data_IF_115096400846
#
_entry.id   IF_115096400846
#
_cell.length_a   1.000
_cell.length_b   1.000
_cell.length_c   1.000
_cell.angle_alpha   90.00
_cell.angle_beta   90.00
_cell.angle_gamma   90.00
#
_symmetry.space_group_name_H-M   'P 1'
#
loop_
_entity.id
_entity.type
_entity.pdbx_description
1 polymer ?
#
# COMPACT_ATOMS: atom_id res chain seq x y z
N UNK A 1 -14.13 77.46 14.63
CA UNK A 1 -13.43 77.14 14.31
C UNK A 1 -12.87 75.64 14.59
N UNK A 2 -13.53 74.41 13.69
CA UNK A 2 -13.30 73.05 13.31
C UNK A 2 -13.36 72.58 12.66
N UNK A 3 -12.03 71.78 12.61
CA UNK A 3 -11.23 71.10 11.80
C UNK A 3 -11.84 69.31 11.61
N UNK A 4 -11.94 69.48 10.61
CA UNK A 4 -12.97 67.86 10.21
C UNK A 4 -11.71 67.20 10.27
N UNK A 5 -11.44 65.74 10.00
CA UNK A 5 -10.42 64.61 9.67
C UNK A 5 -10.43 64.55 8.36
N UNK A 6 -9.49 64.31 8.06
CA UNK A 6 -9.24 63.94 6.42
C UNK A 6 -9.10 62.45 5.94
N UNK A 7 -10.11 61.66 5.13
CA UNK A 7 -10.33 60.42 4.58
C UNK A 7 -8.79 60.04 3.90
N UNK A 8 -8.37 58.94 4.46
CA UNK A 8 -6.90 58.01 3.89
C UNK A 8 -7.59 57.45 3.17
N UNK A 9 -7.84 56.85 1.44
CA UNK A 9 -7.70 56.38 0.70
C UNK A 9 -6.71 54.57 0.65
N UNK A 10 -7.67 53.79 0.40
CA UNK A 10 -6.54 52.71 0.41
C UNK A 10 -6.06 52.51 -0.82
N UNK A 11 -5.42 52.20 -1.35
CA UNK A 11 -4.66 51.56 -2.43
C UNK A 11 -4.73 50.04 -2.45
N UNK A 12 -5.05 49.66 -3.69
CA UNK A 12 -4.84 48.01 -3.53
C UNK A 12 -3.82 47.45 -4.14
N UNK A 13 -3.44 45.73 -3.18
CA UNK A 13 -2.26 45.83 -3.43
C UNK A 13 -1.47 44.87 -4.41
N UNK A 14 -0.62 45.67 -4.19
CA UNK A 14 0.43 45.09 -6.36
C UNK A 14 -0.09 43.71 -6.01
N UNK A 15 0.02 43.26 -7.71
CA UNK A 15 0.04 42.11 -7.77
C UNK A 15 1.29 41.82 -8.81
N UNK A 16 2.22 40.88 -7.98
CA UNK A 16 3.83 40.69 -8.37
C UNK A 16 3.85 39.97 -9.90
N UNK A 17 3.91 40.79 -10.36
CA UNK A 17 3.94 39.93 -12.04
C UNK A 17 5.40 38.96 -12.05
N UNK A 18 5.49 37.90 -12.05
CA UNK A 18 6.33 36.83 -12.35
C UNK A 18 6.98 37.11 -13.60
N UNK A 19 8.41 37.79 -13.90
CA UNK A 19 9.15 37.75 -15.39
C UNK A 19 9.30 36.23 -15.88
N UNK A 20 9.06 36.25 -17.54
CA UNK A 20 9.50 35.29 -17.90
C UNK A 20 10.83 33.98 -18.08
N UNK A 21 12.02 34.76 -17.10
CA UNK A 21 12.92 34.30 -16.41
C UNK A 21 12.56 33.09 -15.36
N UNK A 22 11.54 33.82 -14.61
CA UNK A 22 11.31 33.35 -13.23
C UNK A 22 10.48 32.08 -13.33
N UNK A 23 9.76 32.27 -14.29
CA UNK A 23 8.46 31.22 -15.23
C UNK A 23 9.41 29.96 -15.90
N UNK A 24 10.52 30.35 -16.09
CA UNK A 24 11.52 28.98 -16.76
C UNK A 24 11.95 28.09 -15.72
N UNK A 25 12.50 28.80 -14.47
CA UNK A 25 13.18 28.36 -13.67
C UNK A 25 11.84 27.62 -12.78
N UNK A 26 10.79 27.91 -12.78
CA UNK A 26 9.70 27.50 -11.99
C UNK A 26 9.06 26.15 -12.91
N UNK A 27 9.22 26.17 -14.34
CA UNK A 27 8.42 24.62 -15.30
C UNK A 27 9.80 24.15 -15.27
N UNK A 28 11.29 24.52 -15.02
CA UNK A 28 12.08 23.34 -15.26
C UNK A 28 12.32 22.39 -13.41
N UNK A 29 12.12 23.32 -12.45
CA UNK A 29 11.62 22.62 -11.29
C UNK A 29 10.08 22.08 -11.10
N UNK A 30 9.55 21.72 -11.96
CA UNK A 30 8.45 21.13 -12.36
C UNK A 30 8.51 19.86 -12.99
N UNK A 31 9.66 19.97 -13.97
CA UNK A 31 9.84 18.89 -14.85
C UNK A 31 11.08 17.60 -13.63
N UNK A 32 11.76 18.85 -13.04
CA UNK A 32 12.62 17.90 -11.62
C UNK A 32 12.21 17.05 -10.94
N UNK A 33 10.69 17.57 -11.05
CA UNK A 33 9.90 16.94 -9.60
C UNK A 33 8.84 16.18 -10.14
N UNK A 34 8.75 15.87 -11.39
CA UNK A 34 7.82 14.69 -11.82
C UNK A 34 7.61 13.68 -10.85
N UNK A 35 6.58 13.07 -10.23
CA UNK A 35 6.25 12.03 -9.50
C UNK A 35 6.23 12.50 -8.14
N UNK A 36 7.07 13.68 -7.45
CA UNK A 36 6.80 14.36 -5.98
C UNK A 36 5.57 14.21 -5.79
N UNK A 37 5.26 14.35 -4.23
CA UNK A 37 4.18 14.72 -4.10
C UNK A 37 4.08 16.41 -4.03
N UNK A 38 3.14 16.82 -4.66
CA UNK A 38 2.83 18.42 -4.63
C UNK A 38 2.94 19.63 -3.10
N UNK A 39 3.03 18.65 -2.17
CA UNK A 39 3.68 19.49 -0.97
C UNK A 39 4.83 19.45 -0.83
N UNK A 40 6.13 18.64 -1.50
CA UNK A 40 7.34 18.41 -1.27
C UNK A 40 8.34 19.42 -2.69
N UNK A 41 7.29 19.90 -3.13
CA UNK A 41 7.43 20.03 -4.33
C UNK A 41 7.65 22.00 -4.04
N UNK A 42 6.39 22.09 -3.34
CA UNK A 42 6.18 23.36 -3.02
C UNK A 42 6.46 24.01 -1.41
N UNK A 43 7.51 22.97 -0.85
CA UNK A 43 8.16 23.16 0.22
C UNK A 43 9.29 23.54 -0.39
N UNK A 44 10.34 22.95 -1.36
CA UNK A 44 11.44 23.54 -1.87
C UNK A 44 11.41 24.38 -2.81
N UNK A 45 10.36 24.75 -3.17
CA UNK A 45 10.24 26.04 -3.96
C UNK A 45 10.03 27.69 -3.44
N UNK A 46 9.13 27.05 -1.65
CA UNK A 46 9.42 28.29 -1.14
C UNK A 46 10.42 28.54 -0.01
N UNK A 47 11.42 26.99 0.09
CA UNK A 47 12.52 27.27 1.21
C UNK A 47 13.99 27.65 0.15
N UNK A 48 13.50 27.23 -1.27
CA UNK A 48 14.97 27.41 -2.35
C UNK A 48 15.10 28.79 -2.83
N UNK A 49 13.68 29.53 -3.18
CA UNK A 49 13.58 30.38 -3.99
C UNK A 49 12.91 31.57 -3.59
N UNK A 50 12.58 31.36 -2.19
CA UNK A 50 11.57 32.86 -1.37
C UNK A 50 10.54 33.25 -2.05
N UNK A 51 9.96 32.41 -2.77
CA UNK A 51 8.33 32.81 -3.66
C UNK A 51 7.15 33.47 -2.72
N UNK A 52 6.61 34.51 -2.54
CA UNK A 52 5.95 35.07 -1.94
C UNK A 52 4.64 35.23 -2.66
N UNK A 53 3.60 34.89 -2.56
CA UNK A 53 2.42 34.75 -3.60
C UNK A 53 1.71 33.37 -3.66
N UNK A 54 0.79 33.43 -4.46
CA UNK A 54 0.27 32.48 -5.29
C UNK A 54 0.59 31.68 -6.10
N UNK A 55 1.04 30.80 -6.41
CA UNK A 55 1.88 29.46 -7.16
C UNK A 55 1.00 29.20 -8.10
N UNK A 56 0.47 29.74 -9.44
CA UNK A 56 0.18 28.92 -10.20
C UNK A 56 0.51 27.10 -11.19
N UNK A 57 0.26 26.23 -10.91
CA UNK A 57 0.18 25.19 -11.38
C UNK A 57 -0.22 25.14 -13.09
N UNK A 58 1.05 25.73 -13.79
CA UNK A 58 0.37 25.57 -15.11
C UNK A 58 -0.39 24.60 -16.19
N UNK A 59 -0.19 23.39 -15.99
CA UNK A 59 -0.89 22.21 -16.79
C UNK A 59 -2.06 21.81 -16.55
N UNK A 60 -3.01 22.52 -15.21
CA UNK A 60 -4.10 21.68 -15.41
C UNK A 60 -5.77 23.22 -14.55
N UNK A 61 -5.12 24.39 -14.32
CA UNK A 61 -6.24 25.07 -14.20
C UNK A 61 -6.35 25.17 -13.06
N UNK A 62 -5.19 24.67 -11.74
CA UNK A 62 -5.21 24.66 -10.20
C UNK A 62 -4.33 26.17 -9.89
N UNK A 63 -4.80 26.95 -9.00
CA UNK A 63 -3.74 27.96 -8.21
C UNK A 63 -3.52 27.49 -6.87
N UNK A 64 -2.48 27.56 -6.17
CA UNK A 64 -2.16 27.73 -4.51
C UNK A 64 -2.71 28.61 -4.28
N UNK A 65 -3.29 29.19 -3.53
CA UNK A 65 -4.11 30.51 -3.08
C UNK A 65 -3.35 30.62 -1.45
N UNK A 66 -2.99 29.55 -0.67
CA UNK A 66 -2.79 30.49 0.60
C UNK A 66 -1.90 28.45 0.88
N UNK A 67 -1.13 29.32 2.37
CA UNK A 67 -0.35 27.60 2.76
C UNK A 67 -0.01 27.93 3.97
N UNK A 68 -0.63 27.22 4.97
CA UNK A 68 -0.17 27.25 6.72
C UNK A 68 0.36 26.25 7.11
N UNK A 69 1.84 26.89 6.89
CA UNK A 69 2.56 25.86 7.54
C UNK A 69 3.16 25.81 8.97
N UNK A 70 1.86 26.39 10.05
CA UNK A 70 1.77 26.38 11.18
C UNK A 70 0.93 24.89 11.48
N UNK A 71 -0.16 25.03 10.39
CA UNK A 71 -0.88 24.11 10.40
C UNK A 71 -1.37 22.81 9.56
N UNK A 72 0.19 22.93 8.82
CA UNK A 72 0.49 21.86 7.36
C UNK A 72 -0.88 22.04 6.80
N UNK A 73 -1.17 23.19 6.28
CA UNK A 73 -2.60 23.12 4.83
C UNK A 73 -1.93 23.55 3.40
N UNK A 74 -2.49 23.34 2.36
CA UNK A 74 -2.84 23.93 1.06
C UNK A 74 -4.09 24.39 0.81
N UNK A 75 -4.22 25.34 0.26
CA UNK A 75 -5.52 25.94 -0.12
C UNK A 75 -5.37 26.28 -1.86
N UNK A 76 -5.99 25.06 -2.21
CA UNK A 76 -5.55 25.43 -3.64
C UNK A 76 -7.45 25.90 -4.20
N UNK A 77 -7.01 26.67 -5.92
CA UNK A 77 -8.48 26.97 -6.58
C UNK A 77 -8.35 26.61 -7.95
N UNK A 78 -9.10 26.17 -8.49
CA UNK A 78 -9.94 25.92 -9.92
C UNK A 78 -10.86 26.45 -10.41
N UNK A 79 -11.00 27.61 -11.42
CA UNK A 79 -11.72 28.26 -12.06
C UNK A 79 -12.54 26.40 -12.62
N UNK A 80 -13.96 26.51 -12.68
CA UNK A 80 -14.62 25.81 -13.15
C UNK A 80 -15.42 26.56 -14.28
N UNK A 81 -15.67 25.82 -15.25
CA UNK A 81 -16.82 25.98 -16.46
C UNK A 81 -18.15 25.83 -15.60
N UNK A 82 -19.00 26.40 -16.59
CA UNK A 82 -20.71 26.29 -15.87
C UNK A 82 -20.99 24.56 -16.46
N UNK A 83 -20.13 24.15 -17.66
CA UNK A 83 -20.93 23.10 -17.46
C UNK A 83 -20.38 21.65 -16.74
N UNK A 84 -18.99 21.96 -16.36
CA UNK A 84 -18.48 21.51 -15.22
C UNK A 84 -19.11 21.78 -13.94
N UNK A 85 -19.27 23.03 -13.61
CA UNK A 85 -20.15 23.26 -12.43
C UNK A 85 -21.85 22.02 -12.43
N UNK A 86 -22.53 22.36 -13.68
CA UNK A 86 -23.81 21.42 -13.74
C UNK A 86 -23.03 19.97 -13.63
N UNK A 87 -22.25 19.67 -13.91
CA UNK A 87 -21.77 17.90 -13.83
C UNK A 87 -21.93 17.10 -12.68
N UNK A 88 -20.65 18.55 -12.09
CA UNK A 88 -20.32 17.71 -10.31
C UNK A 88 -21.33 18.33 -9.14
N UNK A 89 -22.33 19.08 -9.63
CA UNK A 89 -23.85 18.99 -8.75
C UNK A 89 -24.85 18.53 -9.26
N UNK A 90 -25.13 17.61 -10.20
CA UNK A 90 -26.04 16.05 -10.53
C UNK A 90 -25.48 15.14 -10.15
N UNK A 91 -23.92 15.35 -9.94
CA UNK A 91 -23.07 13.86 -9.23
C UNK A 91 -22.68 14.23 -8.18
N UNK A 92 -23.71 15.22 -7.12
CA UNK A 92 -22.87 15.21 -5.90
C UNK A 92 -21.54 15.27 -5.21
N UNK A 93 -21.02 15.71 -6.50
CA UNK A 93 -19.23 16.02 -6.02
C UNK A 93 -19.14 17.12 -5.05
N UNK A 94 -19.99 18.02 -5.33
CA UNK A 94 -19.54 19.25 -4.23
C UNK A 94 -20.02 18.75 -3.25
N UNK A 95 -20.79 18.57 -3.05
CA UNK A 95 -21.53 17.75 -1.34
C UNK A 95 -20.26 17.08 -0.82
N UNK A 96 -19.73 16.31 -1.31
CA UNK A 96 -19.17 15.34 -1.19
C UNK A 96 -17.54 16.17 -0.93
N UNK A 97 -16.69 16.84 -1.79
CA UNK A 97 -15.98 17.94 -1.38
C UNK A 97 -15.76 19.01 -0.37
N UNK A 98 -17.41 19.07 -0.53
CA UNK A 98 -17.63 20.31 0.78
C UNK A 98 -17.78 19.23 2.31
N UNK A 99 -18.21 18.17 1.89
CA UNK A 99 -18.03 17.32 3.75
C UNK A 99 -16.77 16.82 3.87
N UNK A 100 -15.86 16.46 2.79
CA UNK A 100 -14.63 15.67 3.49
C UNK A 100 -13.54 16.64 3.58
N UNK A 101 -13.36 17.81 2.46
CA UNK A 101 -12.12 18.16 2.30
C UNK A 101 -11.94 20.13 2.62
N UNK A 102 -12.58 20.59 3.96
CA UNK A 102 -12.90 21.60 4.03
C UNK A 102 -13.32 22.55 3.47
N UNK A 103 -13.77 21.88 2.13
CA UNK A 103 -13.88 22.58 1.00
C UNK A 103 -15.33 23.88 1.10
N UNK A 104 -14.43 25.10 0.36
CA UNK A 104 -15.78 26.44 0.72
C UNK A 104 -16.40 26.49 -1.10
N UNK A 105 -17.49 26.48 -1.57
CA UNK A 105 -17.71 27.27 -2.42
C UNK A 105 -17.80 28.25 -2.84
N UNK A 106 -16.81 29.34 -2.61
CA UNK A 106 -17.18 30.72 -2.09
C UNK A 106 -18.10 31.33 -3.31
N UNK A 107 -17.67 31.05 -4.74
CA UNK A 107 -18.21 31.72 -5.87
C UNK A 107 -18.76 30.39 -6.95
N UNK A 108 -19.48 30.58 -7.22
CA UNK A 108 -20.36 29.82 -7.96
C UNK A 108 -19.57 29.06 -9.37
N UNK A 109 -18.60 29.56 -9.62
CA UNK A 109 -17.53 28.89 -10.57
C UNK A 109 -16.36 28.73 -10.27
N UNK A 110 -15.58 28.56 -8.53
CA UNK A 110 -14.25 28.20 -8.22
C UNK A 110 -14.65 27.38 -7.28
N UNK A 111 -13.87 26.17 -7.73
CA UNK A 111 -13.80 25.40 -6.16
C UNK A 111 -12.73 25.41 -5.41
N UNK A 112 -12.78 25.91 -4.42
CA UNK A 112 -11.47 25.98 -3.17
C UNK A 112 -11.19 24.75 -2.30
N UNK A 113 -10.25 24.21 -2.02
CA UNK A 113 -9.89 23.14 -1.15
C UNK A 113 -9.18 23.61 -0.31
N UNK A 114 -9.11 23.27 0.52
CA UNK A 114 -8.05 23.09 1.54
C UNK A 114 -7.77 21.76 2.46
N UNK A 115 -6.56 21.25 1.88
CA UNK A 115 -5.64 20.11 2.05
C UNK A 115 -4.97 19.94 3.16
N UNK A 116 -4.71 19.23 4.27
CA UNK A 116 -3.77 18.93 5.41
C UNK A 116 -2.60 18.38 3.98
N UNK A 117 -1.13 18.68 4.47
CA UNK A 117 -0.19 18.94 3.38
C UNK A 117 0.14 17.48 2.84
N UNK A 118 -0.13 16.36 4.25
CA UNK A 118 0.04 14.76 4.58
C UNK A 118 -0.97 14.23 3.54
N UNK A 119 -2.07 14.60 2.90
CA UNK A 119 -3.23 14.49 2.11
C UNK A 119 -3.28 14.79 0.90
N UNK A 120 -2.19 15.31 0.47
CA UNK A 120 -2.07 15.83 -0.94
C UNK A 120 -1.48 14.98 -1.70
N UNK A 121 -2.67 14.65 -2.45
CA UNK A 121 -3.02 13.50 -3.26
C UNK A 121 -1.83 13.73 -4.53
N UNK A 122 -1.49 13.09 -5.58
CA UNK A 122 -0.18 13.69 -6.92
C UNK A 122 -1.74 14.50 -7.41
N UNK A 123 -1.13 15.25 -8.49
CA UNK A 123 -1.90 16.10 -9.54
C UNK A 123 -2.59 15.00 -10.45
N UNK A 124 -2.62 13.47 -10.40
CA UNK A 124 -2.93 12.37 -11.24
C UNK A 124 -4.74 12.21 -10.11
N UNK A 125 -4.28 11.96 -8.94
CA UNK A 125 -5.48 11.75 -8.22
C UNK A 125 -6.44 12.73 -8.29
N UNK A 126 -5.85 13.92 -8.32
CA UNK A 126 -6.99 14.86 -7.83
C UNK A 126 -7.49 14.84 -9.24
N UNK A 127 -6.85 14.72 -10.55
CA UNK A 127 -7.72 14.89 -11.67
C UNK A 127 -8.65 13.69 -12.14
N UNK A 128 -7.63 12.50 -11.94
CA UNK A 128 -8.69 11.03 -12.06
C UNK A 128 -10.28 11.40 -11.25
N UNK A 129 -10.16 12.01 -9.92
CA UNK A 129 -11.35 12.06 -8.64
C UNK A 129 -12.32 13.12 -9.84
N UNK A 130 -11.77 14.08 -10.69
CA UNK A 130 -12.69 15.09 -11.43
C UNK A 130 -13.21 14.66 -12.71
N UNK A 131 -12.56 13.96 -13.39
CA UNK A 131 -12.58 13.44 -14.28
C UNK A 131 -13.41 12.00 -15.01
N UNK A 132 -14.25 11.69 -13.68
CA UNK A 132 -15.46 10.60 -13.60
C UNK A 132 -15.19 9.60 -13.30
N UNK A 133 -13.87 9.23 -12.56
CA UNK A 133 -13.84 8.20 -11.21
C UNK A 133 -14.49 8.73 -10.09
N UNK A 134 -15.80 8.71 -10.10
CA UNK A 134 -16.03 8.99 -8.88
C UNK A 134 -15.95 8.24 -7.81
N UNK A 135 -15.42 6.91 -8.05
CA UNK A 135 -15.29 5.71 -7.43
C UNK A 135 -14.41 5.99 -6.60
N UNK A 136 -13.09 6.26 -7.49
CA UNK A 136 -11.65 6.58 -7.12
C UNK A 136 -11.45 7.55 -5.93
N UNK A 137 -12.40 9.20 -6.37
CA UNK A 137 -12.45 10.43 -5.61
C UNK A 137 -13.27 10.05 -4.43
N UNK A 138 -14.29 8.84 -4.17
CA UNK A 138 -15.03 8.76 -3.26
C UNK A 138 -14.21 8.09 -2.23
N UNK A 139 -13.06 6.82 -2.96
CA UNK A 139 -12.50 5.85 -2.07
C UNK A 139 -11.30 6.87 -1.48
N UNK A 140 -10.51 7.63 -2.26
CA UNK A 140 -9.69 8.55 -1.34
C UNK A 140 -10.54 9.47 -0.23
N UNK A 141 -11.47 9.75 -0.57
CA UNK A 141 -12.24 11.03 0.41
C UNK A 141 -12.38 10.34 1.74
N UNK A 142 -13.54 8.98 1.48
CA UNK A 142 -13.54 7.98 2.95
C UNK A 142 -12.17 7.96 3.36
N UNK A 143 -11.25 7.42 2.96
CA UNK A 143 -9.41 7.27 3.87
C UNK A 143 -8.97 8.27 4.28
N UNK A 144 -9.63 9.56 3.65
CA UNK A 144 -8.42 10.98 4.41
C UNK A 144 -9.36 11.52 5.59
N UNK A 145 -10.71 11.67 5.35
CA UNK A 145 -11.99 11.50 6.23
C UNK A 145 -12.00 10.47 7.56
N UNK A 146 -11.80 9.12 7.55
CA UNK A 146 -11.44 8.27 8.46
C UNK A 146 -10.20 8.03 8.88
N UNK A 147 -8.71 8.53 8.44
CA UNK A 147 -7.88 9.14 8.54
C UNK A 147 -7.52 10.08 9.41
N UNK A 148 -8.70 10.86 9.29
CA UNK A 148 -8.53 12.15 9.69
C UNK A 148 -9.32 11.82 11.31
N UNK A 149 -10.05 11.13 11.20
CA UNK A 149 -10.92 10.79 12.54
C UNK A 149 -10.65 9.78 13.14
N UNK A 150 -9.95 9.00 12.92
CA UNK A 150 -9.39 7.48 13.61
C UNK A 150 -8.52 7.15 13.86
N UNK A 151 -7.23 8.20 12.84
CA UNK A 151 -6.17 7.03 13.12
C UNK A 151 -5.06 7.61 14.35
N UNK A 152 -4.43 6.01 14.61
CA UNK A 152 -4.23 6.30 15.98
C UNK A 152 -2.71 6.14 16.21
N UNK A 153 -2.31 6.80 15.52
CA UNK A 153 -0.80 7.02 14.96
C UNK A 153 -0.80 8.38 13.88
N UNK A 154 0.34 9.05 14.33
CA UNK A 154 0.66 9.90 12.52
C UNK A 154 1.74 9.46 11.23
N UNK A 155 1.56 10.38 10.99
CA UNK A 155 2.75 9.61 9.35
C UNK A 155 4.01 9.25 9.67
N UNK A 156 4.27 10.12 10.26
CA UNK A 156 5.81 10.47 10.79
C UNK A 156 6.14 9.02 11.88
N UNK A 157 5.49 8.73 12.58
CA UNK A 157 5.12 7.53 13.25
C UNK A 157 5.32 6.28 12.71
N UNK A 158 4.11 6.21 11.38
CA UNK A 158 4.00 5.15 10.46
C UNK A 158 5.25 4.88 9.71
N UNK A 159 6.28 5.77 8.99
CA UNK A 159 7.36 5.92 8.48
C UNK A 159 8.36 5.49 9.48
N UNK A 160 8.21 5.57 10.34
CA UNK A 160 9.57 5.45 11.92
C UNK A 160 9.27 3.57 12.02
N UNK A 161 8.14 3.27 11.73
CA UNK A 161 7.36 1.82 12.10
C UNK A 161 8.04 1.15 10.62
N UNK A 162 7.72 1.37 9.23
CA UNK A 162 7.41 0.66 8.45
C UNK A 162 8.07 1.19 7.26
N UNK A 163 9.15 2.43 7.44
CA UNK A 163 9.88 3.04 6.47
C UNK A 163 11.58 2.21 6.22
N UNK A 164 11.38 1.57 5.62
CA UNK A 164 12.32 0.46 4.99
C UNK A 164 12.17 -0.82 4.90
N UNK A 165 12.85 -1.55 4.15
CA UNK A 165 12.59 -3.14 3.49
C UNK A 165 12.86 -3.52 4.54
N UNK A 166 12.32 -5.18 4.56
CA UNK A 166 11.99 -6.38 5.53
C UNK A 166 12.58 -7.65 4.75
N UNK A 167 12.44 -8.71 5.36
CA UNK A 167 12.83 -9.59 4.76
C UNK A 167 12.79 -11.11 5.93
N UNK A 168 12.42 -11.77 5.47
CA UNK A 168 12.55 -13.53 6.36
C UNK A 168 14.22 -13.62 6.81
N UNK A 169 13.73 -13.77 7.92
CA UNK A 169 14.96 -14.28 8.77
C UNK A 169 15.07 -15.90 9.53
N UNK A 170 15.61 -16.39 10.05
CA UNK A 170 15.94 -18.22 9.73
C UNK A 170 14.70 -18.44 10.98
N UNK A 171 13.50 -18.21 10.55
CA UNK A 171 12.13 -18.68 10.90
C UNK A 171 11.44 -18.90 9.47
N UNK A 172 10.63 -20.24 9.65
CA UNK A 172 10.03 -20.89 8.15
C UNK A 172 8.83 -19.92 8.02
N UNK A 173 8.54 -18.70 8.20
CA UNK A 173 7.61 -17.77 7.73
C UNK A 173 7.40 -17.13 6.42
N UNK A 174 7.73 -17.65 5.67
CA UNK A 174 7.60 -16.93 4.05
C UNK A 174 6.34 -16.52 3.82
N UNK A 175 5.50 -17.32 4.27
CA UNK A 175 3.91 -17.09 4.18
C UNK A 175 3.64 -15.76 4.19
N UNK A 176 3.78 -15.90 6.27
CA UNK A 176 3.42 -14.18 6.12
C UNK A 176 4.82 -13.03 5.68
N UNK A 177 5.55 -13.19 5.51
CA UNK A 177 6.14 -12.34 4.79
C UNK A 177 6.17 -12.03 3.78
N UNK A 178 5.37 -12.95 3.03
CA UNK A 178 4.29 -12.72 1.84
C UNK A 178 3.62 -11.80 1.52
N UNK A 179 2.45 -12.55 2.56
CA UNK A 179 1.24 -11.65 2.70
C UNK A 179 1.61 -9.98 3.33
N UNK A 180 2.67 -10.09 4.19
CA UNK A 180 2.72 -8.57 4.65
C UNK A 180 3.46 -7.76 3.04
N UNK A 181 4.81 -8.43 2.54
CA UNK A 181 4.82 -7.48 1.36
C UNK A 181 3.86 -7.41 0.39
N UNK A 182 2.53 -8.50 -0.13
CA UNK A 182 1.65 -8.05 -1.09
C UNK A 182 0.73 -6.43 0.20
N UNK A 183 0.19 -6.77 0.86
CA UNK A 183 -0.25 -5.15 1.55
C UNK A 183 0.90 -3.92 1.57
N UNK A 184 1.97 -4.01 1.03
CA UNK A 184 2.71 -3.40 0.75
C UNK A 184 2.74 -2.85 -0.63
N UNK A 185 2.25 -3.83 -1.52
CA UNK A 185 2.07 -3.18 -3.14
C UNK A 185 1.07 -2.01 -3.41
N UNK A 186 0.16 -2.01 -2.42
CA UNK A 186 -0.03 -0.80 -2.23
C UNK A 186 -0.32 0.49 -0.89
N UNK A 187 0.85 1.35 -1.26
CA UNK A 187 1.50 1.86 -0.12
C UNK A 187 0.35 2.71 0.88
N UNK A 188 -0.79 2.97 -0.01
CA UNK A 188 -1.52 4.38 0.95
C UNK A 188 -2.57 3.07 1.45
N UNK A 189 -2.85 2.41 0.88
CA UNK A 189 -4.07 0.71 2.06
C UNK A 189 -3.47 0.33 2.90
N UNK A 190 -1.82 0.67 2.53
CA UNK A 190 -1.01 -0.09 3.84
C UNK A 190 -0.84 0.60 4.79
N UNK A 191 -0.65 1.85 4.59
CA UNK A 191 -0.68 3.57 5.54
C UNK A 191 -1.67 2.95 6.53
N UNK A 192 -2.88 3.28 5.58
CA UNK A 192 -4.44 3.57 5.95
C UNK A 192 -4.56 2.34 7.15
N UNK A 193 -4.28 1.26 6.60
CA UNK A 193 -4.44 -0.20 7.89
C UNK A 193 -3.57 0.04 9.11
N UNK A 194 -2.56 0.25 8.77
CA UNK A 194 -1.39 0.38 9.98
C UNK A 194 -1.77 1.39 10.86
N UNK A 195 -2.23 2.63 10.17
CA UNK A 195 -2.83 3.58 11.19
C UNK A 195 -3.69 3.82 12.04
N UNK A 196 -4.42 2.80 11.19
CA UNK A 196 -6.20 2.83 11.98
C UNK A 196 -5.84 1.57 13.19
N UNK A 197 -4.78 0.54 13.01
CA UNK A 197 -4.64 -0.74 13.66
C UNK A 197 -3.50 -0.68 14.73
N UNK A 198 -2.63 0.39 14.60
CA UNK A 198 -1.46 0.59 15.48
C UNK A 198 -1.59 1.66 16.42
N UNK A 199 -1.60 1.89 17.94
CA UNK A 199 -1.28 2.68 18.52
C UNK A 199 -0.01 2.36 19.99
N UNK A 200 0.89 3.41 19.73
CA UNK A 200 1.81 3.42 20.55
C UNK A 200 1.15 3.54 21.97
N UNK A 201 1.98 2.90 23.12
CA UNK A 201 1.64 2.72 24.32
C UNK A 201 2.85 2.95 25.13
N UNK A 202 2.65 2.83 26.37
CA UNK A 202 4.07 3.35 27.70
C UNK A 202 5.10 1.96 27.27
N UNK A 203 4.73 0.64 27.43
CA UNK A 203 5.77 -0.37 27.19
C UNK A 203 6.23 -0.78 25.51
N UNK A 204 5.16 -0.60 24.45
CA UNK A 204 4.87 -1.27 23.52
C UNK A 204 3.94 -0.29 22.37
N UNK A 205 3.10 -1.45 21.67
CA UNK A 205 2.28 -1.03 20.95
C UNK A 205 0.85 -1.73 20.84
N UNK A 206 -0.11 -1.27 20.60
CA UNK A 206 -1.52 -1.84 20.86
C UNK A 206 -2.32 -2.15 19.84
N UNK A 207 -2.10 -3.19 18.98
CA UNK A 207 -2.61 -3.58 17.57
C UNK A 207 -3.73 -4.09 17.39
N UNK A 208 -4.77 -3.47 16.89
CA UNK A 208 -6.03 -3.82 16.56
C UNK A 208 -6.32 -4.50 15.57
N UNK A 209 -6.64 -6.20 15.70
CA UNK A 209 -6.92 -7.16 14.69
C UNK A 209 -8.18 -7.80 14.77
N UNK A 210 -8.82 -7.73 13.45
CA UNK A 210 -8.59 -7.68 12.81
C UNK A 210 -8.03 -6.18 11.64
N UNK A 211 -6.93 -6.20 10.88
CA UNK A 211 -6.56 -4.80 10.51
C UNK A 211 -7.30 -3.74 10.07
N UNK A 212 -7.41 -2.57 10.33
CA UNK A 212 -8.23 -1.69 9.41
C UNK A 212 -9.25 -1.56 10.25
N UNK A 213 -9.84 -2.51 11.14
CA UNK A 213 -10.85 -2.57 12.04
C UNK A 213 -10.81 -1.63 13.12
N UNK A 214 -11.78 -0.77 13.61
CA UNK A 214 -11.84 -0.06 14.07
C UNK A 214 -12.46 -0.27 15.71
N UNK A 215 -12.71 -1.32 16.27
CA UNK A 215 -13.48 -2.35 17.12
C UNK A 215 -13.25 -3.41 17.25
N UNK A 216 -11.73 -3.94 16.18
CA UNK A 216 -11.23 -5.36 16.74
C UNK A 216 -10.70 -5.77 18.10
N UNK A 217 -10.07 -6.54 18.25
CA UNK A 217 -9.46 -7.23 19.56
C UNK A 217 -8.40 -6.41 19.36
N UNK A 218 -8.03 -6.30 20.57
CA UNK A 218 -6.86 -5.29 20.90
C UNK A 218 -5.81 -6.32 21.66
N UNK A 219 -4.48 -6.65 20.64
CA UNK A 219 -3.24 -6.96 20.91
C UNK A 219 -2.13 -6.38 21.76
N UNK A 220 -1.31 -6.38 22.38
CA UNK A 220 -0.42 -5.40 23.30
C UNK A 220 0.78 -5.90 22.55
N UNK A 221 1.83 -5.86 22.35
CA UNK A 221 3.04 -6.36 21.90
C UNK A 221 3.89 -5.36 22.29
N UNK A 222 4.81 -5.77 23.66
CA UNK A 222 6.04 -5.40 24.16
C UNK A 222 6.96 -5.17 23.51
N UNK A 223 7.75 -4.13 24.40
CA UNK A 223 9.85 -4.08 23.08
C UNK A 223 10.11 -5.43 23.67
N UNK A 224 9.87 -5.83 24.60
CA UNK A 224 10.69 -7.19 24.96
C UNK A 224 10.37 -8.53 23.88
N UNK A 225 9.02 -8.37 23.55
CA UNK A 225 8.60 -9.19 22.25
C UNK A 225 9.01 -9.27 20.57
N UNK A 226 9.49 -7.78 20.52
CA UNK A 226 10.52 -7.80 19.43
C UNK A 226 11.93 -8.54 19.28
N UNK A 227 12.10 -8.76 20.34
CA UNK A 227 13.43 -9.78 20.57
C UNK A 227 13.73 -10.92 20.23
N UNK A 228 14.65 -11.69 19.71
CA UNK A 228 15.20 -13.20 19.31
C UNK A 228 14.10 -14.07 20.27
N UNK A 229 13.55 -15.09 20.43
CA UNK A 229 13.31 -16.10 21.07
C UNK A 229 14.37 -17.53 20.89
N UNK A 230 14.43 -17.96 22.31
CA UNK A 230 15.04 -19.72 22.55
C UNK A 230 14.11 -20.57 21.41
N UNK A 231 15.23 -21.32 20.69
CA UNK A 231 14.46 -22.68 20.18
C UNK A 231 14.10 -23.64 20.60
N UNK A 232 13.30 -23.93 20.75
CA UNK A 232 13.41 -25.21 21.37
C UNK A 232 13.66 -26.72 20.86
N UNK A 233 13.45 -26.29 19.30
CA UNK A 233 13.74 -27.70 18.84
C UNK A 233 14.96 -27.69 18.58
N UNK A 234 15.71 -26.94 19.43
CA UNK A 234 17.60 -26.92 18.62
C UNK A 234 17.72 -28.43 19.31
N UNK A 235 18.82 -29.09 18.58
CA UNK A 235 19.32 -30.39 18.95
C UNK A 235 18.25 -31.37 18.49
N UNK A 236 16.61 -31.33 17.89
CA UNK A 236 15.87 -32.47 17.35
C UNK A 236 16.16 -31.92 15.83
N UNK A 237 15.64 -33.31 14.59
CA UNK A 237 15.34 -33.04 13.17
C UNK A 237 14.94 -31.96 13.09
N UNK A 238 15.84 -31.15 12.02
CA UNK A 238 15.19 -30.02 11.13
C UNK A 238 13.73 -30.13 10.38
N UNK A 239 12.63 -29.73 10.72
CA UNK A 239 11.62 -30.33 9.70
C UNK A 239 11.64 -29.85 8.07
N UNK A 240 12.49 -29.11 8.03
CA UNK A 240 12.53 -28.59 6.36
C UNK A 240 13.58 -30.00 5.96
N UNK A 241 14.42 -30.04 6.92
CA UNK A 241 16.02 -31.16 6.39
C UNK A 241 16.09 -32.44 7.63
N UNK A 242 15.13 -33.27 7.31
CA UNK A 242 14.39 -34.14 8.74
C UNK A 242 16.46 -35.31 8.74
N UNK A 243 17.35 -34.89 7.81
CA UNK A 243 18.61 -35.55 7.70
C UNK A 243 19.41 -34.85 8.95
N UNK A 244 19.03 -32.80 8.86
CA UNK A 244 20.26 -32.79 9.63
C UNK A 244 19.71 -32.30 11.06
N UNK A 245 20.18 -31.94 12.11
CA UNK A 245 19.76 -31.43 13.00
C UNK A 245 19.81 -29.47 13.06
N UNK A 246 18.78 -29.55 13.70
CA UNK A 246 18.24 -27.73 13.94
C UNK A 246 19.34 -27.27 14.93
N UNK A 247 20.34 -26.74 14.55
CA UNK A 247 20.95 -25.70 15.47
C UNK A 247 21.19 -24.06 15.71
N UNK A 248 20.08 -24.00 15.37
CA UNK A 248 19.57 -22.80 15.25
C UNK A 248 19.71 -22.40 17.39
N UNK A 249 20.47 -21.42 17.79
CA UNK A 249 19.99 -21.32 19.69
C UNK A 249 19.08 -20.56 19.42
N UNK A 250 18.51 -19.01 18.83
CA UNK A 250 17.80 -18.02 18.46
C UNK A 250 16.92 -18.70 17.27
N UNK A 251 15.26 -18.31 17.40
CA UNK A 251 14.49 -17.52 16.37
C UNK A 251 14.47 -16.14 16.13
N UNK A 252 14.68 -15.58 15.38
CA UNK A 252 15.05 -14.25 15.14
C UNK A 252 13.34 -14.03 14.68
N UNK A 253 13.70 -12.68 14.72
CA UNK A 253 12.25 -11.95 14.51
C UNK A 253 12.43 -11.49 12.66
N UNK A 254 11.57 -10.83 12.11
CA UNK A 254 11.59 -10.01 10.78
C UNK A 254 12.67 -9.00 10.97
N UNK A 255 13.59 -9.36 9.89
CA UNK A 255 14.95 -8.08 9.85
C UNK A 255 14.08 -6.71 8.97
N UNK A 256 14.01 -5.99 9.41
CA UNK A 256 13.80 -4.50 9.16
C UNK A 256 12.89 -3.49 9.88
N UNK A 257 12.37 -2.55 9.33
CA UNK A 257 11.66 -1.89 10.53
C UNK A 257 10.85 -2.71 11.86
N UNK A 258 10.64 -1.92 13.22
CA UNK A 258 9.71 -2.14 13.94
C UNK A 258 8.33 -2.98 13.78
N UNK A 259 8.19 -2.66 13.14
CA UNK A 259 6.52 -2.29 12.36
C UNK A 259 6.18 -4.01 11.88
N UNK A 260 7.60 -4.35 10.85
CA UNK A 260 6.42 -5.52 10.08
C UNK A 260 7.26 -6.60 11.67
N UNK A 261 7.95 -6.80 12.69
CA UNK A 261 8.40 -7.20 13.77
C UNK A 261 7.05 -6.97 14.66
N UNK A 262 6.41 -5.86 14.82
CA UNK A 262 5.46 -6.13 15.45
C UNK A 262 4.19 -6.96 15.16
N UNK A 263 4.28 -6.91 13.72
CA UNK A 263 2.90 -7.67 12.90
C UNK A 263 3.23 -8.92 13.03
N UNK A 264 4.56 -9.87 12.85
CA UNK A 264 4.90 -11.09 13.11
C UNK A 264 4.16 -11.88 14.62
N UNK A 265 4.80 -10.70 15.72
CA UNK A 265 4.15 -11.12 17.08
C UNK A 265 3.35 -11.04 17.25
N UNK A 266 2.62 -10.41 16.49
CA UNK A 266 0.50 -10.57 16.62
C UNK A 266 0.20 -11.50 15.78
N UNK A 267 0.60 -12.20 14.63
CA UNK A 267 0.95 -13.01 14.44
C UNK A 267 0.68 -14.52 15.05
N UNK A 268 2.04 -14.57 15.41
CA UNK A 268 2.40 -15.74 16.99
C UNK A 268 1.65 -15.66 17.76
N UNK A 269 1.02 -14.61 18.27
CA UNK A 269 0.06 -14.51 19.46
C UNK A 269 -0.98 -14.59 19.11
N UNK A 270 -1.80 -14.58 17.86
CA UNK A 270 -2.82 -15.32 17.32
C UNK A 270 -2.87 -16.73 17.41
N UNK A 271 -1.77 -17.32 16.86
CA UNK A 271 -1.99 -18.67 16.39
C UNK A 271 -1.77 -19.61 17.80
N UNK A 272 -1.18 -18.85 18.52
CA UNK A 272 -1.00 -19.73 19.83
C UNK A 272 -2.19 -19.69 20.47
N UNK A 273 -2.91 -18.64 20.46
CA UNK A 273 -4.47 -18.41 21.18
C UNK A 273 -4.18 -17.69 22.15
N UNK A 274 -3.43 -16.88 22.22
CA UNK A 274 -3.43 -15.59 23.57
C UNK A 274 -4.12 -14.91 23.37
N UNK A 275 -5.67 -14.70 24.02
CA UNK A 275 -6.39 -13.93 24.25
C UNK A 275 -6.23 -12.47 24.91
N UNK A 276 -5.17 -11.66 24.81
CA UNK A 276 -5.49 -10.67 25.37
C UNK A 276 -4.94 -10.69 26.21
N UNK A 277 -3.49 -11.51 26.46
CA UNK A 277 -2.61 -11.36 27.30
C UNK A 277 -1.09 -10.46 27.18
N UNK A 278 -1.51 -9.24 28.19
CA UNK A 278 -0.10 -7.89 27.80
C UNK A 278 0.73 -8.66 28.09
N UNK A 279 1.56 -9.94 28.75
CA UNK A 279 2.77 -10.06 29.42
C UNK A 279 3.61 -11.30 28.71
N UNK A 280 2.13 -12.39 27.62
CA UNK A 280 3.21 -13.36 27.59
C UNK A 280 3.86 -13.04 26.25
N UNK A 281 5.47 -13.40 26.18
CA UNK A 281 6.27 -13.60 25.45
C UNK A 281 5.94 -14.27 23.95
N UNK A 282 6.33 -13.38 23.04
CA UNK A 282 6.10 -14.18 21.74
C UNK A 282 6.44 -15.65 21.38
N UNK A 283 5.84 -16.70 21.14
CA UNK A 283 6.23 -18.07 20.98
C UNK A 283 6.69 -17.63 19.54
N UNK A 284 7.98 -17.79 18.80
CA UNK A 284 8.38 -17.72 17.14
C UNK A 284 8.10 -19.39 16.77
N UNK A 285 8.38 -20.23 17.48
CA UNK A 285 8.70 -21.69 17.06
C UNK A 285 6.97 -21.76 16.04
N UNK A 286 6.08 -21.50 17.22
CA UNK A 286 4.39 -21.53 16.22
C UNK A 286 4.80 -21.73 15.13
N UNK A 287 5.45 -21.00 14.38
CA UNK A 287 5.37 -20.52 12.47
C UNK A 287 6.90 -20.70 11.70
N UNK A 288 7.36 -21.81 13.42
CA UNK A 288 9.12 -21.72 12.54
C UNK A 288 8.99 -23.04 11.83
N UNK A 289 7.71 -24.26 11.35
CA UNK A 289 8.08 -24.92 11.36
C UNK A 289 6.89 -24.95 9.75
N UNK A 290 6.90 -23.82 9.01
CA UNK A 290 6.27 -23.39 7.85
C UNK A 290 4.98 -22.99 8.48
N UNK A 291 3.58 -22.51 6.92
CA UNK A 291 2.33 -22.37 7.68
C UNK A 291 1.66 -22.45 6.07
N UNK A 292 0.14 -21.61 6.18
CA UNK A 292 -0.07 -21.05 5.02
C UNK A 292 -0.55 -19.68 4.90
N UNK A 293 -0.24 -19.13 3.63
CA UNK A 293 -0.62 -17.42 3.27
C UNK A 293 -2.17 -17.50 3.67
N UNK A 294 -2.82 -18.24 3.36
CA UNK A 294 -4.72 -17.74 3.53
C UNK A 294 -4.73 -17.76 5.15
N UNK A 295 -3.97 -18.55 6.08
CA UNK A 295 -4.35 -18.46 7.46
C UNK A 295 -3.80 -17.14 7.72
N UNK A 296 -2.34 -16.75 7.72
CA UNK A 296 -1.76 -15.68 7.41
C UNK A 296 -3.26 -14.30 7.13
N UNK A 297 -3.00 -14.29 6.00
CA UNK A 297 -4.52 -13.04 5.63
C UNK A 297 -5.48 -13.33 6.53
N UNK A 298 -6.02 -14.22 6.67
CA UNK A 298 -7.48 -14.46 7.61
C UNK A 298 -7.32 -14.51 9.11
N UNK A 299 -5.83 -14.47 9.49
CA UNK A 299 -5.56 -14.09 11.27
C UNK A 299 -5.40 -12.60 11.17
N UNK A 300 -4.80 -11.86 10.00
CA UNK A 300 -4.53 -10.12 10.13
C UNK A 300 -5.82 -9.60 9.68
N UNK A 301 -6.66 -9.80 8.48
CA UNK A 301 -7.28 -9.08 7.87
C UNK A 301 -8.73 -9.54 8.07
N UNK A 302 -8.86 -10.70 9.06
CA UNK A 302 -10.11 -11.24 9.30
C UNK A 302 -10.87 -12.06 8.34
N UNK A 303 -12.40 -12.57 8.56
CA UNK A 303 -12.79 -13.79 7.80
C UNK A 303 -13.83 -12.44 6.73
N UNK A 304 -14.03 -10.95 6.73
CA UNK A 304 -14.98 -10.12 6.15
C UNK A 304 -14.17 -9.64 5.03
N UNK A 305 -13.17 -10.31 4.67
CA UNK A 305 -11.74 -10.02 3.78
C UNK A 305 -11.94 -11.46 2.73
N UNK A 306 -13.03 -11.51 1.76
CA UNK A 306 -12.43 -13.03 1.18
C UNK A 306 -11.60 -13.67 1.05
N UNK A 307 -11.06 -14.28 1.76
CA UNK A 307 -9.58 -15.08 1.70
C UNK A 307 -10.02 -16.71 0.92
N UNK A 308 -9.93 -16.38 -0.22
CA UNK A 308 -9.96 -17.42 -1.09
C UNK A 308 -8.66 -18.20 -1.70
N UNK A 309 -8.57 -19.74 -1.56
CA UNK A 309 -7.98 -20.71 -2.03
C UNK A 309 -8.46 -21.00 -3.38
N UNK A 310 -7.58 -20.76 -4.27
CA UNK A 310 -7.65 -20.56 -5.82
C UNK A 310 -6.59 -22.05 -6.15
N UNK A 311 -7.17 -23.17 -5.93
CA UNK A 311 -6.39 -24.52 -6.49
C UNK A 311 -6.04 -24.49 -8.06
N UNK A 312 -5.58 -25.26 -7.90
CA UNK A 312 -5.26 -26.11 -9.58
C UNK A 312 -6.47 -27.30 -9.68
N UNK A 313 -7.22 -27.38 -11.07
CA UNK A 313 -7.89 -28.13 -11.12
C UNK A 313 -7.16 -29.99 -11.31
N UNK A 314 -7.26 -30.74 -10.47
CA UNK A 314 -6.64 -31.80 -10.00
C UNK A 314 -7.12 -33.00 -11.26
N UNK A 315 -8.16 -32.67 -11.30
CA UNK A 315 -8.87 -33.66 -12.62
C UNK A 315 -8.28 -33.25 -14.05
N UNK A 316 -7.60 -32.39 -14.44
CA UNK A 316 -7.00 -32.47 -15.50
C UNK A 316 -5.58 -32.74 -15.36
N UNK A 317 -4.95 -33.02 -14.57
CA UNK A 317 -3.47 -33.83 -13.87
C UNK A 317 -2.74 -34.61 -15.07
N UNK A 318 -3.73 -35.28 -15.79
CA UNK A 318 -3.03 -36.06 -16.84
C UNK A 318 -3.19 -35.75 -18.00
N UNK A 319 -3.22 -34.92 -18.83
CA UNK A 319 -3.46 -34.38 -20.29
C UNK A 319 -2.07 -32.92 -20.42
N UNK A 320 -2.34 -31.94 -19.46
CA UNK A 320 -1.65 -30.72 -19.60
C UNK A 320 -0.92 -30.39 -18.18
N UNK A 321 0.34 -29.53 -18.08
CA UNK A 321 0.47 -28.90 -16.80
C UNK A 321 0.20 -27.99 -16.45
N UNK A 322 -0.61 -28.11 -15.17
CA UNK A 322 -0.97 -27.64 -13.72
C UNK A 322 -1.57 -26.14 -14.30
N UNK A 323 -3.13 -26.67 -14.74
CA UNK A 323 -4.26 -25.64 -15.15
C UNK A 323 -4.79 -24.78 -13.76
N UNK A 324 -4.78 -23.47 -13.28
CA UNK A 324 -5.46 -23.03 -12.55
C UNK A 324 -7.20 -23.24 -12.76
N UNK A 325 -7.58 -23.70 -11.64
CA UNK A 325 -9.04 -23.48 -11.79
C UNK A 325 -9.92 -22.26 -12.86
N UNK A 326 -11.08 -22.18 -13.41
CA UNK A 326 -11.58 -21.29 -14.12
C UNK A 326 -11.86 -19.86 -13.04
N UNK A 327 -11.97 -20.24 -12.01
CA UNK A 327 -12.09 -19.35 -11.37
C UNK A 327 -10.75 -18.60 -10.87
N UNK A 328 -9.62 -19.18 -10.71
CA UNK A 328 -8.43 -18.84 -10.13
C UNK A 328 -7.69 -18.42 -11.63
N UNK A 329 -8.22 -18.74 -12.73
CA UNK A 329 -7.82 -17.95 -13.91
C UNK A 329 -8.23 -16.58 -14.20
N UNK A 330 -9.81 -16.74 -13.81
CA UNK A 330 -10.40 -15.30 -13.85
C UNK A 330 -9.79 -14.52 -13.08
N UNK A 331 -9.74 -15.19 -11.68
CA UNK A 331 -8.82 -14.12 -10.74
C UNK A 331 -8.06 -13.31 -10.84
N UNK A 332 -6.68 -13.53 -11.62
CA UNK A 332 -5.56 -14.16 -12.36
C UNK A 332 -5.41 -12.75 -12.97
N UNK A 333 -6.51 -12.84 -13.96
CA UNK A 333 -6.52 -12.30 -15.13
C UNK A 333 -7.69 -10.73 -14.84
N UNK A 334 -7.87 -10.72 -13.97
CA UNK A 334 -8.86 -9.40 -13.10
C UNK A 334 -7.70 -9.03 -11.95
N UNK A 335 -6.70 -9.50 -11.64
CA UNK A 335 -5.49 -9.17 -10.92
C UNK A 335 -5.53 -7.53 -10.69
N UNK A 336 -5.97 -6.95 -9.34
CA UNK A 336 -6.11 -5.50 -9.33
C UNK A 336 -4.86 -5.18 -8.30
N UNK A 337 -3.65 -4.58 -9.09
CA UNK A 337 -2.59 -3.99 -8.13
C UNK A 337 -2.99 -3.40 -7.31
N UNK A 338 -2.65 -3.38 -6.23
CA UNK A 338 -3.36 -2.59 -4.88
C UNK A 338 -4.62 -2.62 -4.11
N UNK A 339 -5.61 -3.49 -4.87
CA UNK A 339 -6.35 -3.89 -4.19
C UNK A 339 -6.88 -5.57 -3.72
N UNK A 340 -5.65 -5.89 -4.19
CA UNK A 340 -5.63 -7.21 -4.29
C UNK A 340 -4.47 -7.78 -3.23
N UNK A 341 -4.81 -8.69 -2.12
CA UNK A 341 -3.35 -9.26 -1.28
C UNK A 341 -3.31 -11.34 -2.02
N UNK A 342 -2.46 -11.18 -2.42
CA UNK A 342 -2.19 -11.91 -3.24
C UNK A 342 -0.63 -13.12 -3.69
N UNK A 343 -0.95 -13.72 -2.68
CA UNK A 343 0.39 -14.91 -2.56
C UNK A 343 0.32 -16.44 -3.53
N UNK A 344 1.40 -16.85 -3.86
CA UNK A 344 1.48 -18.05 -4.75
C UNK A 344 2.39 -18.59 -3.62
N UNK A 345 2.13 -20.38 -3.99
CA UNK A 345 2.99 -21.20 -3.51
C UNK A 345 3.24 -22.45 -4.70
N UNK A 346 4.61 -22.54 -4.71
CA UNK A 346 5.22 -23.81 -5.44
C UNK A 346 4.60 -25.44 -5.23
N UNK A 347 4.82 -26.43 -5.87
CA UNK A 347 4.13 -27.59 -5.16
C UNK A 347 4.70 -28.18 -4.07
N UNK A 348 3.83 -28.73 -2.60
CA UNK A 348 4.60 -29.56 -1.98
C UNK A 348 5.20 -30.82 -1.82
N UNK A 349 4.96 -31.36 -3.43
CA UNK A 349 5.30 -32.82 -3.50
C UNK A 349 6.56 -33.29 -4.22
N UNK A 350 7.32 -31.84 -4.27
CA UNK A 350 8.82 -31.92 -4.35
C UNK A 350 10.03 -32.06 -3.27
N UNK A 351 10.72 -33.21 -3.14
CA UNK A 351 11.85 -32.71 -2.34
C UNK A 351 12.22 -31.56 -1.94
N UNK A 352 12.69 -31.09 -0.89
CA UNK A 352 13.20 -29.93 -0.88
C UNK A 352 14.07 -29.59 -2.17
N UNK A 353 14.04 -28.48 -1.94
CA UNK A 353 15.02 -28.02 -3.00
C UNK A 353 14.63 -26.43 -4.30
N UNK A 354 15.19 -26.31 -5.48
CA UNK A 354 14.96 -25.61 -6.41
C UNK A 354 14.63 -25.87 -7.77
N UNK A 355 13.08 -25.38 -7.91
CA UNK A 355 12.85 -25.75 -9.47
C UNK A 355 13.68 -24.68 -10.96
N UNK A 356 14.65 -25.58 -11.49
CA UNK A 356 14.74 -24.69 -12.27
C UNK A 356 14.16 -24.75 -13.57
N UNK A 357 14.06 -23.64 -14.46
CA UNK A 357 13.86 -23.69 -16.21
C UNK A 357 13.66 -22.72 -16.32
N UNK A 358 13.46 -22.80 -17.90
CA UNK A 358 13.55 -21.41 -18.73
C UNK A 358 12.17 -21.44 -19.38
N UNK A 359 12.11 -20.32 -19.18
CA UNK A 359 10.48 -19.75 -19.80
C UNK A 359 10.21 -19.37 -21.07
N UNK A 360 9.08 -20.61 -21.61
CA UNK A 360 9.17 -20.55 -23.10
C UNK A 360 9.00 -19.59 -23.73
N UNK A 361 8.26 -18.34 -23.12
CA UNK A 361 7.97 -16.94 -24.09
C UNK A 361 9.38 -16.07 -24.07
N UNK A 362 9.74 -15.90 -22.67
CA UNK A 362 10.76 -14.83 -22.37
C UNK A 362 11.91 -15.50 -23.18
N UNK A 363 12.43 -17.11 -22.79
CA UNK A 363 13.65 -17.48 -22.91
C UNK A 363 14.55 -17.50 -21.53
N UNK A 364 14.41 -16.49 -20.80
CA UNK A 364 15.13 -16.68 -19.69
C UNK A 364 14.81 -17.67 -18.74
N UNK A 365 16.21 -17.90 -18.36
CA UNK A 365 16.46 -19.05 -17.42
C UNK A 365 15.91 -18.53 -15.53
N UNK A 366 15.52 -19.22 -15.23
CA UNK A 366 14.33 -18.77 -13.59
C UNK A 366 14.61 -19.80 -13.10
N UNK A 367 14.94 -19.58 -11.42
CA UNK A 367 15.16 -20.56 -9.88
C UNK A 367 14.39 -19.91 -9.13
N UNK A 368 13.14 -21.17 -8.76
CA UNK A 368 12.31 -20.68 -7.62
C UNK A 368 12.08 -22.17 -6.70
N UNK A 369 11.97 -21.97 -5.61
CA UNK A 369 12.23 -22.48 -4.24
C UNK A 369 10.77 -23.57 -4.31
N UNK A 370 10.91 -24.76 -4.04
CA UNK A 370 9.85 -25.41 -3.38
C UNK A 370 8.94 -25.19 -1.93
N UNK A 371 8.47 -25.65 -1.75
CA UNK A 371 7.45 -24.77 -0.33
C UNK A 371 7.42 -23.80 0.10
N UNK A 372 7.93 -22.86 -1.02
CA UNK A 372 8.24 -21.49 -0.54
C UNK A 372 6.87 -20.59 -1.19
N UNK A 373 6.53 -19.39 -0.29
CA UNK A 373 5.61 -18.61 -0.54
C UNK A 373 6.08 -17.22 -1.49
N UNK A 374 5.56 -17.06 -2.61
CA UNK A 374 5.54 -15.61 -2.92
C UNK A 374 4.24 -14.39 -3.27
N UNK A 375 4.82 -13.34 -3.28
CA UNK A 375 3.98 -12.56 -3.00
C UNK A 375 3.62 -12.28 -4.56
N UNK A 376 2.12 -11.89 -5.02
CA UNK A 376 1.82 -11.51 -6.70
C UNK A 376 1.86 -10.22 -6.08
N UNK A 377 2.75 -9.77 -6.68
CA UNK A 377 2.96 -8.16 -7.07
C UNK A 377 1.58 -7.66 -8.02
N UNK A 378 1.84 -8.11 -9.23
CA UNK A 378 1.06 -7.34 -10.46
C UNK A 378 0.76 -8.50 -11.71
N UNK A 379 0.15 -8.26 -12.08
CA UNK A 379 -0.46 -9.08 -14.09
C UNK A 379 -0.22 -8.10 -15.01
N UNK A 380 0.60 -7.76 -15.58
CA UNK A 380 0.89 -7.21 -16.81
C UNK A 380 0.73 -7.71 -17.95
N UNK A 381 0.60 -7.10 -19.30
CA UNK A 381 0.31 -7.54 -20.65
C UNK A 381 1.15 -6.84 -21.56
N UNK A 382 1.22 -7.79 -22.76
CA UNK A 382 2.38 -7.08 -23.83
C UNK A 382 1.44 -7.58 -25.22
N UNK A 383 1.55 -6.74 -26.00
CA UNK A 383 1.31 -6.83 -27.23
C UNK A 383 2.81 -7.06 -28.21
N UNK A 384 3.54 -8.16 -28.08
CA UNK A 384 4.66 -7.95 -28.98
C UNK A 384 4.47 -8.17 -30.48
N UNK A 385 5.58 -6.78 -31.01
CA UNK A 385 5.17 -6.14 -32.41
C UNK A 385 5.40 -7.04 -33.27
N UNK A 386 5.59 -8.15 -33.40
CA UNK A 386 6.76 -9.18 -34.81
C UNK A 386 5.90 -10.36 -34.75
N UNK A 387 4.56 -10.20 -34.94
CA UNK A 387 3.56 -11.52 -35.44
C UNK A 387 2.07 -10.59 -36.23
N UNK A 388 2.07 -11.04 -37.62
CA UNK A 388 0.63 -10.72 -38.18
C UNK A 388 -0.20 -11.10 -37.53
N UNK A 389 -0.99 -10.99 -36.26
CA UNK A 389 -1.84 -11.52 -35.47
C UNK A 389 -1.81 -11.60 -34.29
N UNK A 390 -1.46 -10.05 -33.66
CA UNK A 390 -0.71 -9.61 -32.71
C UNK A 390 -2.11 -10.57 -31.37
N UNK A 391 -1.45 -11.52 -30.64
CA UNK A 391 -1.89 -12.23 -29.64
C UNK A 391 -1.02 -11.73 -27.82
N UNK A 392 -2.40 -11.30 -27.22
CA UNK A 392 -1.94 -10.73 -26.08
C UNK A 392 -0.93 -11.69 -25.67
N UNK A 393 0.23 -11.38 -24.33
CA UNK A 393 1.04 -12.23 -23.77
C UNK A 393 0.61 -11.79 -22.27
N UNK A 394 0.66 -12.18 -21.40
CA UNK A 394 0.26 -12.25 -20.01
C UNK A 394 1.79 -12.57 -18.68
N UNK A 395 1.77 -12.15 -18.08
CA UNK A 395 3.12 -11.92 -17.31
C UNK A 395 2.47 -11.61 -16.20
N UNK A 396 2.98 -12.77 -15.05
CA UNK A 396 3.26 -12.62 -13.71
C UNK A 396 4.40 -12.14 -12.95
N UNK A 397 4.01 -11.02 -12.21
CA UNK A 397 5.39 -10.46 -11.64
C UNK A 397 5.10 -10.76 -9.89
N UNK A 398 6.42 -11.42 -9.71
CA UNK A 398 6.41 -12.22 -8.28
C UNK A 398 7.40 -10.95 -7.32
N UNK A 399 7.18 -11.71 -6.46
CA UNK A 399 8.53 -10.93 -5.33
C UNK A 399 8.37 -12.33 -4.10
N UNK A 400 9.70 -12.58 -3.88
CA UNK A 400 10.24 -14.16 -3.25
C UNK A 400 10.81 -13.29 -1.36
N UNK A 401 9.98 -13.72 -0.93
CA UNK A 401 10.52 -13.22 0.89
C UNK A 401 11.75 -12.88 1.07
N UNK A 402 12.58 -13.97 0.39
CA UNK A 402 13.88 -13.90 1.23
C UNK A 402 15.05 -12.72 0.25
N UNK A 403 14.34 -11.99 -0.21
CA UNK A 403 14.96 -10.86 -1.52
C UNK A 403 13.41 -10.00 -1.69
N UNK A 404 13.09 -8.93 -1.51
CA UNK A 404 11.50 -8.28 -1.69
C UNK A 404 12.11 -7.57 -2.77
N UNK A 405 13.43 -7.11 -3.04
CA UNK A 405 13.45 -6.49 -4.46
C UNK A 405 13.76 -7.31 -5.39
N UNK A 406 14.26 -8.14 -5.68
CA UNK A 406 13.87 -9.16 -6.51
C UNK A 406 12.67 -9.44 -7.44
N UNK A 407 12.40 -8.65 -8.39
CA UNK A 407 11.24 -9.08 -9.20
C UNK A 407 11.48 -10.72 -10.16
N UNK A 408 10.81 -11.26 -10.25
CA UNK A 408 10.40 -12.60 -10.57
C UNK A 408 9.37 -11.94 -11.86
N UNK A 409 9.86 -11.86 -13.37
CA UNK A 409 8.52 -12.17 -14.15
C UNK A 409 8.80 -13.02 -14.91
N UNK A 410 7.32 -13.88 -15.03
CA UNK A 410 6.98 -15.21 -15.90
C UNK A 410 5.90 -14.95 -16.49
N UNK A 411 6.15 -15.29 -18.01
CA UNK A 411 4.84 -15.50 -18.60
C UNK A 411 4.12 -16.02 -17.74
N UNK A 412 2.76 -15.99 -18.26
CA UNK A 412 1.49 -17.16 -17.37
C UNK A 412 1.68 -18.30 -17.66
N UNK A 413 2.26 -18.71 -19.01
CA UNK A 413 2.46 -20.39 -19.25
C UNK A 413 3.63 -20.75 -18.21
N UNK A 414 5.15 -19.94 -18.15
CA UNK A 414 5.42 -20.28 -17.11
C UNK A 414 4.83 -20.48 -15.56
N UNK A 415 4.61 -19.53 -15.32
CA UNK A 415 4.19 -19.12 -13.56
C UNK A 415 2.83 -20.57 -13.68
N UNK A 416 2.15 -21.27 -14.40
CA UNK A 416 1.11 -21.74 -14.17
C UNK A 416 1.47 -23.17 -14.47
N UNK A 417 3.05 -23.28 -14.79
CA UNK A 417 3.92 -24.38 -14.95
C UNK A 417 4.45 -24.42 -13.42
N UNK A 418 4.93 -23.08 -13.07
CA UNK A 418 5.92 -23.21 -11.64
C UNK A 418 5.01 -23.43 -10.76
N UNK A 419 3.56 -23.19 -10.62
CA UNK A 419 2.72 -22.74 -9.22
C UNK A 419 1.72 -23.51 -9.14
N UNK A 420 1.15 -23.71 -8.20
CA UNK A 420 -0.13 -24.75 -7.87
C UNK A 420 -1.04 -23.75 -7.06
N UNK A 421 -0.92 -22.71 -6.33
CA UNK A 421 -2.03 -21.92 -5.55
C UNK A 421 -1.68 -21.11 -5.50
N UNK A 422 -2.75 -20.30 -5.57
CA UNK A 422 -3.39 -18.65 -5.22
C UNK A 422 -3.88 -18.65 -3.91
N UNK A 423 -3.49 -18.03 -2.90
CA UNK A 423 -3.95 -17.42 -2.01
C UNK A 423 -3.76 -16.31 -2.08
N UNK A 424 -5.66 -15.82 -1.66
CA UNK A 424 -5.83 -14.07 -2.44
C UNK A 424 -7.11 -13.90 -1.12
N UNK A 425 -7.13 -12.25 -1.28
CA UNK A 425 -7.91 -12.25 -0.46
C UNK A 425 -8.45 -10.55 -1.33
N UNK A 426 -9.29 -9.57 -1.76
CA UNK A 426 -9.61 -8.60 -1.54
C UNK A 426 -9.64 -7.48 -0.75
N UNK A 427 -8.88 -6.48 -0.73
CA UNK A 427 -8.67 -5.63 0.05
C UNK A 427 -10.36 -4.42 -0.47
N UNK A 428 -11.24 -5.24 0.03
CA UNK A 428 -12.16 -3.86 0.24
C UNK A 428 -12.40 -3.51 0.93
N UNK A 429 -11.81 -2.13 0.88
CA UNK A 429 -11.32 -0.82 2.19
C UNK A 429 -12.82 -0.95 2.43
N UNK A 430 -13.92 -0.47 1.32
CA UNK A 430 -15.63 0.00 1.58
C UNK A 430 -16.14 -1.22 2.58
N UNK A 431 -15.62 -2.69 2.77
CA UNK A 431 -16.00 -3.64 3.43
C UNK A 431 -16.05 -3.73 5.15
N UNK A 432 -14.19 -3.01 5.20
CA UNK A 432 -13.84 -2.48 6.46
C UNK A 432 -14.66 -1.72 7.33
N UNK A 433 -15.61 -1.00 6.87
CA UNK A 433 -15.86 0.28 7.29
C UNK A 433 -17.52 0.63 7.51
N UNK A 434 -17.92 -1.11 7.12
CA UNK A 434 -19.42 -1.30 7.74
C UNK A 434 -19.26 -1.79 9.04
#
# INVERSE_FOLDING_TARGET
MSDAPRTIAHQPDATCMVTPSRLRDIVNATEEYRGHRLGDVVTVLRTRQGLRGPVKVPERGWTITAFDTLRQRVTVRRAMTADEVTQHAANGFIDGVKRILFGHVERPNELELTVPLEYIATDQQIFDAVNGEQTAFWHLSRRVALLRDHAKMTYAEFQALFGGEFHQQNVGNCYLISVLKALTSDPENFEALMRLSIRPVKEGWEVTVPLGLLNGRKIIITRENLRPCHNPHRGEPDYSRPDEIDSRKSLEPVSGPDGYRILEAVYCKLLKGERGATYVPVDRSVIDQGGFSREAIVTLLGDGIIAERLQLDESLSGQHPNHLSERGMAYLLNFHNGKDVATTSTNSNGQFGQLRFTDPVTRESHTIRHRHAYTIASVEFEYPRNQQGQKEVRFVVLFDPHDNNKRIRLSLTAYLWAFRKIDACELAMGNLFK
#
